data_IF_009714057685
#
_entry.id   IF_009714057685
#
_cell.length_a   1.000
_cell.length_b   1.000
_cell.length_c   1.000
_cell.angle_alpha   90.00
_cell.angle_beta   90.00
_cell.angle_gamma   90.00
#
_symmetry.space_group_name_H-M   'P 1'
#
loop_
_entity.id
_entity.type
_entity.pdbx_description
1 polymer ?
#
# COMPACT_ATOMS: atom_id res chain seq x y z
N UNK A 1 -4.51 -14.20 7.00
CA UNK A 1 -3.58 -14.09 6.22
C UNK A 1 -2.49 -13.89 7.15
N UNK A 2 -1.43 -14.31 6.85
CA UNK A 2 -0.03 -14.25 7.72
C UNK A 2 1.25 -14.70 6.70
N UNK A 3 2.29 -15.17 7.40
CA UNK A 3 3.14 -15.84 6.45
C UNK A 3 3.60 -16.57 5.64
N UNK A 4 2.41 -17.42 5.43
CA UNK A 4 2.46 -18.85 4.51
C UNK A 4 2.22 -18.45 3.45
N UNK A 5 2.54 -19.56 2.67
CA UNK A 5 2.56 -19.41 1.07
C UNK A 5 1.49 -19.23 0.68
N UNK A 6 0.62 -18.05 0.17
CA UNK A 6 -0.73 -18.62 -1.13
C UNK A 6 -0.52 -19.60 -1.94
N UNK A 7 -0.84 -20.57 -1.76
CA UNK A 7 -0.89 -21.85 -2.95
C UNK A 7 -2.41 -21.29 -4.03
N UNK A 8 -1.88 -21.83 -5.47
CA UNK A 8 -2.77 -21.40 -6.06
C UNK A 8 -4.43 -22.58 -5.75
N UNK A 9 -4.33 -23.29 -5.10
CA UNK A 9 -5.38 -23.60 -4.24
C UNK A 9 -6.28 -23.14 -3.32
N UNK A 10 -5.63 -22.26 -2.59
CA UNK A 10 -5.78 -21.22 -1.62
C UNK A 10 -6.78 -19.70 -2.24
N UNK A 11 -5.76 -19.71 -3.24
CA UNK A 11 -6.23 -18.68 -4.25
C UNK A 11 -7.55 -18.67 -4.59
N UNK A 12 -7.57 -19.87 -5.34
CA UNK A 12 -8.75 -20.48 -5.92
C UNK A 12 -10.02 -20.36 -5.33
N UNK A 13 -9.95 -20.72 -4.30
CA UNK A 13 -10.57 -20.64 -2.94
C UNK A 13 -11.30 -19.03 -2.59
N UNK A 14 -10.35 -18.31 -1.88
CA UNK A 14 -10.32 -16.97 -1.54
C UNK A 14 -11.14 -16.19 -2.82
N UNK A 15 -11.03 -16.78 -4.11
CA UNK A 15 -11.81 -15.79 -4.96
C UNK A 15 -13.25 -16.73 -5.37
N UNK A 16 -13.72 -17.92 -4.99
CA UNK A 16 -14.87 -18.62 -5.73
C UNK A 16 -15.76 -18.45 -4.32
N UNK A 17 -15.12 -18.39 -3.01
CA UNK A 17 -15.86 -18.25 -1.54
C UNK A 17 -16.20 -16.85 -0.97
N UNK A 18 -15.39 -16.17 -2.15
CA UNK A 18 -15.60 -14.40 -1.68
C UNK A 18 -15.25 -14.37 -0.03
N UNK A 19 -14.00 -14.81 0.55
CA UNK A 19 -13.26 -14.84 1.86
C UNK A 19 -13.05 -13.79 2.12
N UNK A 20 -13.62 -13.29 3.23
CA UNK A 20 -12.70 -11.94 3.87
C UNK A 20 -11.35 -12.48 4.54
N UNK A 21 -10.58 -11.50 4.67
CA UNK A 21 -9.59 -11.35 5.22
C UNK A 21 -9.34 -10.56 6.37
N UNK A 22 -8.64 -11.95 7.02
CA UNK A 22 -7.87 -11.39 8.86
C UNK A 22 -6.61 -11.46 9.08
N UNK A 23 -5.93 -10.29 9.30
CA UNK A 23 -4.43 -10.17 10.12
C UNK A 23 -4.26 -11.46 11.25
N UNK A 24 -3.57 -12.49 11.11
CA UNK A 24 -2.59 -12.98 11.71
C UNK A 24 -2.24 -12.60 12.91
N UNK A 25 -2.18 -13.35 14.33
CA UNK A 25 -1.64 -12.37 15.53
C UNK A 25 -0.15 -12.74 15.22
N UNK A 26 0.91 -13.98 14.76
CA UNK A 26 2.26 -13.74 14.50
C UNK A 26 2.28 -12.52 13.37
N UNK A 27 1.89 -12.18 12.42
CA UNK A 27 1.92 -11.20 11.38
C UNK A 27 1.55 -10.16 12.30
N UNK A 28 0.40 -9.59 12.72
CA UNK A 28 0.66 -8.37 13.47
C UNK A 28 1.75 -7.86 14.73
N UNK A 29 2.05 -9.20 15.08
CA UNK A 29 3.41 -9.30 15.98
C UNK A 29 4.78 -8.87 15.08
N UNK A 30 5.00 -9.35 13.84
CA UNK A 30 6.07 -9.19 13.14
C UNK A 30 5.93 -7.61 12.92
N UNK A 31 4.90 -7.28 11.95
CA UNK A 31 4.89 -5.79 11.80
C UNK A 31 4.87 -4.95 12.63
N UNK A 32 4.46 -4.90 13.82
CA UNK A 32 4.69 -4.17 15.31
C UNK A 32 5.98 -3.92 15.44
N UNK A 33 7.08 -5.21 16.02
CA UNK A 33 8.35 -5.21 15.71
C UNK A 33 9.37 -4.84 14.82
N UNK A 34 8.62 -5.37 13.71
CA UNK A 34 9.79 -4.21 12.20
C UNK A 34 9.37 -2.86 12.32
N UNK A 35 8.14 -2.10 12.37
CA UNK A 35 7.92 -0.84 12.79
C UNK A 35 8.69 -0.09 13.75
N UNK A 36 8.65 -1.16 14.98
CA UNK A 36 9.09 -0.58 16.33
C UNK A 36 11.04 -0.46 16.41
N UNK A 37 11.38 -1.47 15.53
CA UNK A 37 12.65 -1.63 15.30
C UNK A 37 13.09 -0.30 14.24
N UNK A 38 12.53 0.04 13.05
CA UNK A 38 12.58 0.87 12.42
C UNK A 38 13.01 2.23 12.74
N UNK A 39 11.56 2.96 14.36
CA UNK A 39 11.84 4.03 14.88
C UNK A 39 12.83 4.22 15.63
N UNK A 40 13.05 3.18 16.27
CA UNK A 40 14.24 3.04 17.35
C UNK A 40 15.70 3.34 16.60
N UNK A 41 15.91 2.90 15.30
CA UNK A 41 16.82 3.24 14.01
C UNK A 41 17.27 4.90 13.90
N UNK A 42 15.51 5.50 13.69
CA UNK A 42 15.26 6.56 13.15
C UNK A 42 16.41 7.13 14.29
N UNK A 43 15.85 7.32 15.80
CA UNK A 43 16.19 8.04 17.02
C UNK A 43 17.18 8.00 17.24
N UNK A 44 18.18 6.74 16.79
CA UNK A 44 19.24 6.52 17.40
C UNK A 44 20.39 7.23 15.94
N UNK A 45 20.02 6.92 14.99
CA UNK A 45 21.24 7.57 14.08
C UNK A 45 20.73 8.69 12.94
N UNK A 46 21.17 10.18 12.98
CA UNK A 46 20.98 10.91 12.08
C UNK A 46 21.82 10.43 10.71
N UNK A 47 22.27 9.34 10.12
CA UNK A 47 22.67 8.78 8.77
C UNK A 47 21.90 8.42 7.99
N UNK A 48 21.97 9.04 6.68
CA UNK A 48 21.34 9.20 5.35
C UNK A 48 21.01 7.23 4.80
N UNK A 49 19.09 6.94 5.43
CA UNK A 49 19.09 5.97 5.26
C UNK A 49 18.10 5.66 3.67
N UNK A 50 18.69 4.85 2.67
CA UNK A 50 17.51 5.42 1.64
C UNK A 50 16.31 4.59 1.92
N UNK A 51 15.04 5.88 1.36
CA UNK A 51 14.17 5.70 1.35
C UNK A 51 13.07 5.82 2.88
N UNK A 52 13.59 5.93 3.74
CA UNK A 52 13.22 6.17 5.22
C UNK A 52 13.27 7.62 5.48
N UNK A 53 14.63 8.87 5.58
CA UNK A 53 14.86 9.37 5.85
C UNK A 53 15.67 10.52 4.76
N UNK A 54 15.88 10.17 3.20
CA UNK A 54 16.37 10.58 2.45
C UNK A 54 15.08 10.98 1.18
N UNK A 55 15.50 11.73 0.42
CA UNK A 55 14.71 11.79 -0.88
C UNK A 55 15.18 10.25 -1.68
N UNK A 56 14.01 10.59 -3.31
CA UNK A 56 14.43 9.50 -3.63
C UNK A 56 15.11 9.86 -4.98
N UNK A 57 15.63 8.67 -5.76
CA UNK A 57 16.32 8.76 -7.00
C UNK A 57 17.81 9.93 -7.17
N UNK A 58 17.71 11.09 -7.87
CA UNK A 58 18.42 11.91 -7.87
C UNK A 58 18.91 12.34 -6.44
N UNK A 59 17.74 12.36 -5.84
CA UNK A 59 17.87 12.95 -4.21
C UNK A 59 18.27 11.55 -2.93
N UNK A 60 18.93 11.04 -3.26
CA UNK A 60 19.27 9.98 -2.29
C UNK A 60 19.95 10.20 -1.45
N UNK A 61 20.60 11.12 -1.21
CA UNK A 61 21.74 11.65 -0.34
C UNK A 61 21.12 12.85 0.38
N UNK A 62 20.05 13.64 -0.07
CA UNK A 62 19.57 14.41 0.50
C UNK A 62 18.80 13.98 1.91
N UNK A 63 19.19 14.35 3.29
CA UNK A 63 18.21 14.36 3.95
C UNK A 63 17.50 15.00 4.58
N UNK A 64 15.92 14.48 4.90
CA UNK A 64 14.54 14.94 5.12
C UNK A 64 14.38 15.05 6.59
N UNK A 65 14.66 16.77 6.92
CA UNK A 65 13.79 16.95 8.29
C UNK A 65 12.67 15.86 8.94
N UNK A 66 13.09 15.11 10.23
CA UNK A 66 11.95 14.35 10.78
C UNK A 66 10.40 14.63 10.85
N UNK A 67 10.23 16.41 10.56
CA UNK A 67 8.51 16.85 10.62
C UNK A 67 8.05 16.60 9.49
N UNK A 68 9.21 16.50 8.41
CA UNK A 68 8.97 16.42 6.71
C UNK A 68 8.63 14.90 6.62
N UNK A 69 8.96 13.98 7.45
CA UNK A 69 8.82 12.22 6.55
C UNK A 69 7.33 11.88 6.37
N UNK A 70 6.54 12.48 6.84
CA UNK A 70 4.97 12.32 6.85
C UNK A 70 5.00 12.72 5.33
N UNK A 71 5.05 13.92 4.98
CA UNK A 71 5.02 15.35 3.83
C UNK A 71 5.54 14.30 2.33
N UNK A 72 6.55 13.62 3.18
CA UNK A 72 7.64 13.05 1.64
C UNK A 72 6.95 11.73 1.30
N UNK A 73 6.34 10.81 2.25
CA UNK A 73 5.79 9.52 2.05
C UNK A 73 4.16 10.19 1.08
N UNK A 74 3.43 11.13 1.32
CA UNK A 74 2.36 11.18 1.09
C UNK A 74 2.97 11.78 -0.40
N UNK A 75 3.65 12.22 -0.60
CA UNK A 75 4.12 13.21 -1.89
C UNK A 75 4.80 12.16 -2.88
N UNK A 76 5.05 10.90 -2.69
CA UNK A 76 5.49 10.17 -3.59
C UNK A 76 4.53 9.01 -3.63
N UNK A 77 3.32 9.08 -3.10
CA UNK A 77 2.39 8.56 -3.94
C UNK A 77 1.43 9.31 -4.67
N UNK A 78 1.47 10.06 -4.43
CA UNK A 78 1.08 11.40 -5.28
C UNK A 78 2.10 11.79 -6.77
N UNK A 79 3.25 11.66 -6.96
CA UNK A 79 4.34 12.31 -7.82
C UNK A 79 4.35 10.46 -8.70
N UNK A 80 3.80 9.24 -7.87
CA UNK A 80 3.98 8.52 -8.94
C UNK A 80 2.68 7.87 -9.22
N UNK A 81 1.50 8.05 -8.83
CA UNK A 81 0.03 8.04 -9.18
C UNK A 81 -0.24 9.04 -10.91
N UNK A 82 0.88 8.84 -11.79
CA UNK A 82 0.33 9.53 -12.96
C UNK A 82 -0.14 8.16 -14.33
N UNK A 83 -0.79 7.15 -13.75
CA UNK A 83 -1.18 6.28 -14.92
C UNK A 83 -2.57 6.77 -15.69
N UNK A 84 -2.70 6.16 -16.75
CA UNK A 84 -3.32 6.51 -17.98
C UNK A 84 -3.75 5.13 -18.99
N UNK A 85 -4.56 5.76 -20.10
CA UNK A 85 -5.13 4.44 -20.39
C UNK A 85 -6.46 4.36 -19.87
N UNK A 86 -6.73 3.31 -20.32
CA UNK A 86 -7.90 2.02 -19.96
C UNK A 86 -7.61 1.87 -18.35
N UNK A 87 -8.92 1.53 -17.92
CA UNK A 87 -9.08 0.95 -16.32
C UNK A 87 -8.98 -0.48 -16.22
N UNK A 88 -8.06 -0.50 -14.86
CA UNK A 88 -7.54 -2.16 -14.99
C UNK A 88 -9.17 -2.64 -14.26
N UNK A 89 -9.08 -3.93 -15.06
CA UNK A 89 -10.45 -4.41 -14.39
C UNK A 89 -10.39 -5.18 -13.08
N UNK A 90 -11.90 -5.26 -12.26
CA UNK A 90 -11.55 -4.66 -10.81
C UNK A 90 -11.43 -6.11 -10.00
N UNK A 91 -11.24 -7.15 -10.45
CA UNK A 91 -10.72 -8.53 -10.37
C UNK A 91 -8.86 -8.16 -10.12
N UNK A 92 -8.45 -7.75 -11.01
CA UNK A 92 -6.90 -7.65 -10.86
C UNK A 92 -6.47 -6.60 -9.84
N UNK A 93 -7.67 -5.65 -10.00
CA UNK A 93 -6.99 -4.51 -8.50
C UNK A 93 -7.65 -5.21 -7.16
N UNK A 94 -8.75 -6.38 -7.11
CA UNK A 94 -8.71 -7.01 -5.85
C UNK A 94 -7.91 -8.19 -5.74
N UNK A 95 -7.05 -8.82 -6.85
CA UNK A 95 -5.51 -9.63 -6.70
C UNK A 95 -4.97 -9.15 -6.11
N UNK A 96 -4.41 -7.58 -6.80
CA UNK A 96 -3.36 -6.70 -6.24
C UNK A 96 -3.47 -6.00 -5.11
N UNK A 97 -4.66 -5.81 -4.18
CA UNK A 97 -4.95 -5.31 -2.84
C UNK A 97 -4.68 -6.57 -1.85
N UNK A 98 -5.03 -8.11 -2.13
CA UNK A 98 -4.77 -9.19 -1.82
C UNK A 98 -3.31 -9.65 -1.55
N UNK A 99 -2.12 -9.27 -2.82
CA UNK A 99 -1.01 -9.62 -2.89
C UNK A 99 -0.09 -8.46 -1.90
N UNK A 100 -0.80 -7.23 -1.93
CA UNK A 100 -0.23 -6.13 -1.23
C UNK A 100 -0.32 -6.60 0.25
N UNK A 101 -1.28 -6.92 0.45
CA UNK A 101 -1.98 -7.24 2.36
C UNK A 101 -0.37 -8.66 2.81
N UNK A 102 -0.52 -9.37 1.34
CA UNK A 102 0.12 -10.94 1.86
C UNK A 102 1.11 -10.11 2.11
N UNK A 103 2.22 -9.51 1.14
CA UNK A 103 3.84 -8.99 0.69
C UNK A 103 3.79 -8.25 2.27
N UNK A 104 3.01 -7.47 2.71
CA UNK A 104 2.87 -6.74 4.06
C UNK A 104 2.67 -7.21 5.33
N UNK A 105 1.93 -8.62 5.40
CA UNK A 105 1.67 -9.26 6.20
C UNK A 105 2.91 -10.11 7.13
N UNK A 106 4.31 -10.18 6.36
CA UNK A 106 5.33 -10.71 6.32
C UNK A 106 6.29 -10.05 7.53
N UNK A 107 5.71 -8.78 7.57
CA UNK A 107 6.78 -7.77 8.71
C UNK A 107 7.84 -7.23 8.22
N UNK A 108 8.19 -7.36 7.53
CA UNK A 108 9.59 -6.89 7.14
C UNK A 108 9.73 -5.24 6.29
N UNK A 109 8.25 -5.16 6.10
CA UNK A 109 8.35 -3.37 5.08
C UNK A 109 8.73 -2.27 5.72
N UNK A 110 8.40 -2.31 7.48
CA UNK A 110 8.62 -1.32 8.07
C UNK A 110 7.39 -0.27 8.08
N UNK A 111 6.12 -0.81 7.83
CA UNK A 111 4.55 0.02 7.68
C UNK A 111 4.12 -0.33 9.13
N UNK A 112 3.27 0.57 9.38
CA UNK A 112 2.52 0.76 10.85
C UNK A 112 1.49 -0.20 10.23
N UNK A 113 0.48 -1.12 11.73
CA UNK A 113 -0.21 -1.92 11.42
C UNK A 113 -1.48 -1.36 11.27
N UNK A 114 -2.10 -0.09 10.93
CA UNK A 114 -3.31 0.51 10.64
C UNK A 114 -3.28 0.54 8.98
N UNK A 115 -2.00 0.98 8.39
CA UNK A 115 -1.78 0.48 7.08
C UNK A 115 -2.01 -0.73 6.55
N UNK A 116 -1.78 -1.79 6.97
CA UNK A 116 -2.40 -3.10 6.86
C UNK A 116 -3.99 -3.24 7.15
N UNK A 117 -4.33 -2.57 8.55
CA UNK A 117 -5.60 -3.04 8.34
C UNK A 117 -6.83 -2.32 7.58
N UNK A 118 -6.40 -1.22 7.35
CA UNK A 118 -7.05 -0.19 5.82
C UNK A 118 -7.03 -1.07 4.86
N UNK A 119 -5.80 -1.53 4.50
CA UNK A 119 -5.50 -2.19 3.02
C UNK A 119 -7.10 -3.51 3.45
N UNK A 120 -6.71 -4.04 4.32
CA UNK A 120 -7.86 -5.38 4.70
C UNK A 120 -8.94 -4.95 4.74
N UNK A 121 -9.57 -3.44 5.39
CA UNK A 121 -11.07 -3.54 5.34
C UNK A 121 -11.35 -2.86 3.57
N UNK A 122 -10.23 -2.19 3.73
CA UNK A 122 -10.82 -2.07 1.72
C UNK A 122 -11.09 -3.57 0.59
N UNK A 123 -10.36 -4.24 1.73
CA UNK A 123 -10.45 -5.63 0.59
C UNK A 123 -12.08 -6.33 1.00
N UNK A 124 -12.11 -6.65 2.18
CA UNK A 124 -13.29 -7.43 2.93
C UNK A 124 -14.71 -6.50 2.47
N UNK A 125 -14.72 -5.18 2.07
CA UNK A 125 -15.65 -4.00 1.98
C UNK A 125 -15.82 -4.07 0.12
N UNK A 126 -15.15 -4.34 -0.62
CA UNK A 126 -15.20 -4.50 -1.60
C UNK A 126 -14.64 -3.05 -2.35
N UNK A 127 -13.99 -2.34 -1.47
CA UNK A 127 -13.79 -1.04 -2.20
C UNK A 127 -12.46 -1.25 -2.78
N UNK A 128 -12.35 -0.90 -4.11
CA UNK A 128 -11.71 -0.79 -5.38
C UNK A 128 -11.08 0.09 -5.30
N UNK A 129 -9.47 0.33 -5.50
CA UNK A 129 -8.85 1.60 -6.18
C UNK A 129 -9.18 1.85 -7.43
N UNK A 130 -9.79 3.03 -8.51
CA UNK A 130 -9.26 3.05 -9.21
C UNK A 130 -7.97 3.47 -10.06
N UNK A 131 -7.69 2.11 -10.91
CA UNK A 131 -6.18 2.23 -11.34
C UNK A 131 -6.00 1.97 -12.78
N UNK A 132 -5.13 2.54 -13.61
CA UNK A 132 -5.39 2.66 -15.15
C UNK A 132 -4.25 1.92 -15.62
N UNK A 133 -3.94 1.06 -16.91
CA UNK A 133 -3.52 0.22 -17.76
C UNK A 133 -2.33 0.38 -18.16
N UNK A 134 -1.94 2.08 -18.11
CA UNK A 134 -0.38 2.40 -18.27
C UNK A 134 0.09 3.20 -17.98
N UNK A 135 1.54 3.02 -17.53
CA UNK A 135 2.15 3.78 -16.48
C UNK A 135 3.28 3.17 -15.80
N UNK A 136 3.16 1.96 -15.80
CA UNK A 136 4.59 0.89 -15.30
C UNK A 136 4.85 0.45 -16.20
N UNK A 137 6.30 1.09 -15.73
CA UNK A 137 7.53 0.48 -16.83
C UNK A 137 8.45 -0.51 -16.34
N UNK A 138 8.03 -1.19 -15.18
CA UNK A 138 8.17 -2.72 -14.69
C UNK A 138 9.72 -2.88 -14.22
N UNK A 139 10.67 -1.64 -14.51
CA UNK A 139 12.21 -1.60 -14.15
C UNK A 139 12.22 -1.93 -12.37
N UNK A 140 11.86 -1.18 -11.78
CA UNK A 140 11.77 -0.93 -10.34
C UNK A 140 10.56 -1.90 -9.35
N UNK A 141 9.68 -2.72 -10.20
CA UNK A 141 8.12 -2.81 -9.56
C UNK A 141 7.28 -2.25 -10.83
N UNK A 142 6.31 -2.04 -10.24
CA UNK A 142 4.86 -1.96 -10.46
C UNK A 142 4.28 -0.32 -9.80
N UNK A 143 5.37 0.79 -9.65
CA UNK A 143 5.37 1.85 -9.11
C UNK A 143 3.73 2.68 -9.34
N UNK A 144 3.53 2.54 -10.34
CA UNK A 144 2.92 3.97 -10.88
C UNK A 144 1.22 2.94 -10.43
N UNK A 145 0.74 2.00 -10.75
CA UNK A 145 -0.44 1.08 -10.41
C UNK A 145 -0.23 1.21 -8.79
N UNK A 146 0.65 0.67 -8.19
CA UNK A 146 0.91 0.50 -6.86
C UNK A 146 0.58 1.85 -5.83
N UNK A 147 0.82 2.92 -6.92
CA UNK A 147 0.51 4.33 -6.34
C UNK A 147 -0.65 4.64 -6.69
N UNK A 148 -1.34 4.47 -7.13
CA UNK A 148 -2.88 4.38 -7.54
C UNK A 148 -3.71 3.68 -6.52
N UNK A 149 -3.21 2.14 -6.14
CA UNK A 149 -4.05 1.42 -5.15
C UNK A 149 -3.77 1.92 -4.04
N UNK A 150 -2.87 2.45 -3.94
CA UNK A 150 -2.32 3.34 -2.06
C UNK A 150 -2.89 4.65 -1.91
N UNK A 151 -3.67 5.18 -3.15
CA UNK A 151 -4.26 6.53 -2.91
C UNK A 151 -5.20 6.75 -1.86
N UNK A 152 -6.34 5.88 -1.84
CA UNK A 152 -7.46 6.06 -0.82
C UNK A 152 -6.65 5.54 0.72
N UNK A 153 -5.78 5.14 0.87
CA UNK A 153 -4.82 5.34 2.62
C UNK A 153 -5.05 6.75 2.95
N UNK A 154 -4.58 7.36 2.05
CA UNK A 154 -4.06 9.00 2.29
C UNK A 154 -5.47 9.76 1.85
N UNK A 155 -6.48 9.03 1.53
CA UNK A 155 -8.27 9.97 1.15
C UNK A 155 -7.89 10.81 -0.27
N UNK A 156 -6.63 10.20 -1.11
CA UNK A 156 -6.80 10.83 -2.67
C UNK A 156 -7.28 9.43 -3.53
N UNK A 157 -7.36 10.20 -4.89
CA UNK A 157 -8.06 9.38 -5.44
C UNK A 157 -9.53 9.04 -5.76
N UNK A 158 -9.82 7.83 -6.63
CA UNK A 158 -10.98 6.98 -6.74
C UNK A 158 -11.25 5.53 -6.21
N UNK A 159 -11.96 5.52 -5.97
CA UNK A 159 -12.42 4.02 -5.26
C UNK A 159 -13.70 3.35 -6.27
N UNK A 160 -14.05 2.37 -6.18
CA UNK A 160 -15.13 1.66 -6.86
C UNK A 160 -16.04 1.04 -5.66
N UNK A 161 -17.64 2.10 -5.65
CA UNK A 161 -18.61 1.56 -4.64
C UNK A 161 -19.94 1.15 -5.47
N UNK A 162 -20.10 0.12 -4.96
CA UNK A 162 -21.62 -0.41 -5.90
C UNK A 162 -21.16 -0.11 -7.27
N UNK A 163 -20.20 -0.62 -8.19
CA UNK A 163 -19.98 -0.30 -9.62
C UNK A 163 -19.78 1.24 -9.73
N UNK A 164 -19.59 2.34 -9.01
CA UNK A 164 -19.75 3.32 -9.16
C UNK A 164 -18.40 3.89 -8.68
N UNK A 165 -17.69 4.55 -9.91
CA UNK A 165 -16.46 5.82 -9.31
C UNK A 165 -16.43 6.78 -8.51
N UNK A 166 -16.36 7.04 -6.91
CA UNK A 166 -16.52 8.14 -6.24
C UNK A 166 -14.89 8.53 -5.52
N UNK A 167 -15.28 10.17 -5.20
CA UNK A 167 -13.88 10.07 -4.83
C UNK A 167 -13.22 9.83 -3.34
N UNK A 168 -12.65 9.30 -3.10
CA UNK A 168 -11.69 8.33 -2.01
C UNK A 168 -12.95 8.91 -0.47
N UNK A 169 -12.65 10.33 -0.58
CA UNK A 169 -13.08 11.23 0.81
C UNK A 169 -14.44 10.63 1.05
N UNK A 170 -15.56 10.34 -0.29
CA UNK A 170 -16.89 10.13 0.12
C UNK A 170 -16.67 8.86 1.00
N UNK A 171 -16.11 7.87 0.46
CA UNK A 171 -16.28 6.36 1.28
C UNK A 171 -15.59 6.58 2.63
N UNK A 172 -15.03 7.24 2.89
CA UNK A 172 -13.78 7.39 4.19
C UNK A 172 -14.76 8.21 5.19
N UNK A 173 -15.71 9.13 4.81
CA UNK A 173 -16.66 9.95 5.22
C UNK A 173 -18.06 9.50 5.72
N UNK A 174 -18.64 8.11 5.03
CA UNK A 174 -19.12 7.09 5.25
C UNK A 174 -18.91 6.00 6.21
N UNK A 175 -17.54 6.17 6.33
CA UNK A 175 -17.03 4.82 7.99
C UNK A 175 -16.36 6.20 8.90
N UNK A 176 -16.74 7.10 8.97
CA UNK A 176 -15.78 8.10 10.42
C UNK A 176 -13.95 7.29 9.88
N UNK A 177 -13.91 7.46 8.92
CA UNK A 177 -12.43 7.31 8.83
C UNK A 177 -11.32 8.42 8.17
N UNK A 178 -10.34 9.04 9.04
CA UNK A 178 -9.96 9.73 8.72
C UNK A 178 -8.96 9.30 7.50
N UNK A 179 -8.30 9.89 6.96
CA UNK A 179 -6.81 9.78 6.04
C UNK A 179 -6.03 9.30 6.80
N UNK A 180 -5.41 8.46 6.32
CA UNK A 180 -3.58 8.28 7.52
C UNK A 180 -2.92 9.10 6.85
N UNK A 181 -2.17 9.39 7.94
CA UNK A 181 -0.81 9.62 7.98
C UNK A 181 0.27 9.12 8.00
N UNK A 182 1.01 8.75 6.92
CA UNK A 182 1.63 7.99 6.06
C UNK A 182 3.54 8.42 7.40
N UNK A 183 4.24 7.05 8.09
CA UNK A 183 5.28 7.57 8.53
C UNK A 183 6.02 7.15 7.61
N UNK A 184 7.50 7.72 8.47
CA UNK A 184 8.50 7.13 6.95
C UNK A 184 8.93 5.53 7.04
N UNK A 185 9.37 5.79 5.18
CA UNK A 185 9.11 4.09 4.60
C UNK A 185 7.85 3.68 4.29
N UNK A 186 6.86 4.43 4.95
CA UNK A 186 5.02 3.72 4.72
C UNK A 186 4.72 3.76 2.87
N UNK A 187 4.95 4.82 2.12
CA UNK A 187 5.14 5.18 0.73
C UNK A 187 6.04 4.68 0.17
N UNK A 188 7.16 4.17 0.17
CA UNK A 188 8.13 3.59 -0.68
C UNK A 188 7.34 1.83 -0.36
N UNK A 189 7.24 1.44 0.76
CA UNK A 189 6.26 0.41 1.29
C UNK A 189 5.52 -0.40 0.16
N UNK A 190 4.08 0.72 0.36
CA UNK A 190 3.43 0.68 -0.71
C UNK A 190 3.49 0.54 -1.91
N UNK A 191 4.30 1.39 -2.76
CA UNK A 191 4.85 1.67 -4.11
C UNK A 191 5.21 0.71 -4.68
N UNK A 192 6.57 0.42 -3.82
CA UNK A 192 7.36 -1.05 -4.32
C UNK A 192 7.12 -2.48 -4.24
N UNK A 193 7.05 -2.66 -5.78
CA UNK A 193 6.62 -4.50 -5.59
C UNK A 193 6.29 -5.15 -7.29
N UNK A 194 5.46 -5.91 -7.38
CA UNK A 194 4.89 -6.79 -8.54
C UNK A 194 4.03 -6.85 -8.59
N UNK A 195 3.24 -6.49 -7.66
CA UNK A 195 1.63 -6.97 -7.66
C UNK A 195 0.49 -6.80 -8.95
N UNK A 196 0.59 -6.08 -9.29
CA UNK A 196 0.46 -5.34 -10.47
C UNK A 196 0.48 -6.63 -11.86
N UNK A 197 2.24 -6.99 -11.99
CA UNK A 197 1.99 -7.75 -12.38
C UNK A 197 1.86 -9.24 -12.61
N UNK A 198 2.04 -9.49 -10.82
CA UNK A 198 1.28 -10.81 -10.43
C UNK A 198 -0.06 -11.11 -10.54
N UNK A 199 -0.75 -10.07 -10.56
CA UNK A 199 -2.49 -9.92 -10.41
C UNK A 199 -2.70 -10.63 -11.81
N UNK A 200 -2.07 -10.55 -13.08
CA UNK A 200 -2.50 -10.70 -13.75
C UNK A 200 -2.20 -12.25 -14.66
#
# INVERSE_FOLDING_TARGET
IGSETLSLSVLRKINKEQLTLALSDPSKAAILTCRAYLERKLTKSSNPIYGINTGFGYLQNVIIPDGKLSQLQHNILLSHACGTGDLVPKEIVRWMLLFKIQSLSYGHSGVCLQTVERLILMYNEHVLPVIYTQGSLGASGDLVPLAHLALPLIGEGKVWLNNTQVDTFVWLAQHDLPPLQLQAKEGLALINGTQFMTAY
#
